data_IF_508945083628
#
_entry.id   IF_508945083628
#
_cell.length_a   1.000
_cell.length_b   1.000
_cell.length_c   1.000
_cell.angle_alpha   90.00
_cell.angle_beta   90.00
_cell.angle_gamma   90.00
#
_symmetry.space_group_name_H-M   'P 1'
#
loop_
_entity.id
_entity.type
_entity.pdbx_description
1 polymer ?
#
# COMPACT_ATOMS: atom_id res chain seq x y z
N UNK A 1 15.24 7.37 -63.64
CA UNK A 1 15.43 8.44 -62.65
C UNK A 1 13.88 8.05 -61.93
N UNK A 2 12.75 7.87 -62.39
CA UNK A 2 11.46 8.02 -61.23
C UNK A 2 11.80 6.44 -60.33
N UNK A 3 12.02 5.49 -60.88
CA UNK A 3 11.82 4.30 -59.95
C UNK A 3 12.73 4.25 -59.08
N UNK A 4 14.04 5.46 -59.12
CA UNK A 4 15.17 5.42 -57.80
C UNK A 4 14.44 6.45 -56.95
N UNK A 5 14.04 7.14 -57.56
CA UNK A 5 13.27 8.20 -56.66
C UNK A 5 12.21 7.77 -55.32
N UNK A 6 11.43 6.73 -56.12
CA UNK A 6 10.54 5.91 -55.19
C UNK A 6 11.24 5.36 -54.25
N UNK A 7 12.12 4.17 -54.62
CA UNK A 7 13.15 3.66 -54.34
C UNK A 7 13.46 4.41 -52.78
N UNK A 8 14.47 5.26 -53.03
CA UNK A 8 14.94 6.55 -52.00
C UNK A 8 13.57 6.81 -51.33
N UNK A 9 12.47 7.06 -51.79
CA UNK A 9 11.23 7.76 -50.63
C UNK A 9 10.58 6.49 -49.59
N UNK A 10 10.95 5.31 -50.14
CA UNK A 10 10.68 4.27 -49.55
C UNK A 10 11.12 3.88 -48.67
N UNK A 11 12.66 4.23 -48.70
CA UNK A 11 13.76 4.30 -47.56
C UNK A 11 13.76 5.32 -46.85
N UNK A 12 13.84 5.73 -47.14
CA UNK A 12 13.70 7.44 -46.22
C UNK A 12 12.44 6.98 -45.18
N UNK A 13 11.10 6.67 -45.51
CA UNK A 13 9.93 6.59 -45.08
C UNK A 13 10.31 5.80 -43.81
N UNK A 14 10.83 4.29 -44.27
CA UNK A 14 11.22 3.27 -43.08
C UNK A 14 12.52 3.65 -42.25
N UNK A 15 13.49 4.53 -42.63
CA UNK A 15 14.49 5.17 -41.61
C UNK A 15 13.76 5.90 -40.84
N UNK A 16 12.84 6.84 -40.86
CA UNK A 16 11.67 7.89 -40.60
C UNK A 16 10.80 7.27 -39.10
N UNK A 17 10.26 5.91 -39.81
CA UNK A 17 9.03 5.27 -39.22
C UNK A 17 9.79 4.32 -37.87
N UNK A 18 10.67 4.21 -37.75
CA UNK A 18 10.92 3.23 -36.97
C UNK A 18 12.13 3.85 -35.91
N UNK A 19 12.26 5.32 -35.82
CA UNK A 19 13.00 6.16 -35.15
C UNK A 19 11.62 6.58 -34.03
N UNK A 20 10.70 5.43 -33.85
CA UNK A 20 9.48 6.04 -33.10
C UNK A 20 9.61 6.19 -31.36
N UNK A 21 9.46 6.92 -31.36
CA UNK A 21 10.05 8.01 -29.79
C UNK A 21 9.54 6.56 -28.50
N UNK A 22 10.34 6.08 -28.23
CA UNK A 22 10.42 5.05 -27.06
C UNK A 22 10.41 5.04 -25.46
N UNK A 23 10.63 6.32 -25.77
CA UNK A 23 10.13 6.98 -24.22
C UNK A 23 8.99 7.76 -24.36
N UNK A 24 8.24 7.98 -25.45
CA UNK A 24 7.17 8.90 -25.75
C UNK A 24 5.69 8.51 -24.38
N UNK A 25 6.22 7.51 -24.08
CA UNK A 25 4.87 6.76 -22.98
C UNK A 25 5.03 6.58 -21.76
N UNK A 26 6.24 6.64 -21.50
CA UNK A 26 7.37 6.25 -20.31
C UNK A 26 6.91 7.82 -19.50
N UNK A 27 6.18 7.64 -19.16
CA UNK A 27 5.82 9.00 -17.85
C UNK A 27 6.53 8.92 -16.58
N UNK A 28 7.83 9.36 -16.56
CA UNK A 28 7.71 9.47 -14.34
C UNK A 28 6.83 10.75 -14.15
N UNK A 29 6.44 9.61 -13.16
CA UNK A 29 5.15 10.37 -12.37
C UNK A 29 6.01 11.62 -11.25
N UNK A 30 5.91 13.10 -11.69
CA UNK A 30 6.93 13.91 -10.74
C UNK A 30 5.91 14.13 -9.71
N UNK A 31 6.09 13.99 -8.27
CA UNK A 31 5.47 14.26 -7.08
C UNK A 31 5.23 12.95 -6.48
N UNK A 32 4.71 11.64 -7.09
CA UNK A 32 4.50 10.65 -6.27
C UNK A 32 5.73 9.52 -6.24
N UNK A 33 5.32 9.26 -5.15
CA UNK A 33 6.82 8.14 -4.28
C UNK A 33 6.31 7.00 -4.60
N UNK A 34 7.20 6.13 -5.81
CA UNK A 34 6.18 4.67 -6.16
C UNK A 34 7.35 3.88 -5.56
N UNK A 35 6.64 2.80 -4.94
CA UNK A 35 7.51 1.82 -4.32
C UNK A 35 8.65 1.89 -5.07
N UNK A 36 8.90 1.21 -6.29
CA UNK A 36 10.70 1.34 -6.86
C UNK A 36 11.62 2.41 -6.55
N UNK A 37 11.10 4.02 -6.37
CA UNK A 37 11.61 4.86 -6.37
C UNK A 37 11.46 5.64 -4.27
N UNK A 38 10.79 5.23 -3.51
CA UNK A 38 10.50 5.72 -2.29
C UNK A 38 11.71 5.50 -1.26
N UNK A 39 12.18 3.83 -1.55
CA UNK A 39 13.26 3.47 -0.71
C UNK A 39 14.63 3.64 -1.15
N UNK A 40 14.92 4.71 -1.57
CA UNK A 40 16.36 5.06 -1.76
C UNK A 40 17.30 5.58 -0.91
N UNK A 41 17.31 5.92 0.18
CA UNK A 41 17.77 6.77 1.05
C UNK A 41 17.17 6.10 2.64
N UNK A 42 17.82 5.90 3.70
CA UNK A 42 17.82 6.08 5.06
C UNK A 42 16.85 7.02 5.75
N UNK A 43 16.59 8.35 5.24
CA UNK A 43 15.42 9.24 5.72
C UNK A 43 14.42 8.07 4.88
N UNK A 44 13.79 8.05 4.11
CA UNK A 44 12.74 7.00 3.21
C UNK A 44 12.60 6.23 3.80
N UNK A 45 13.48 5.20 4.13
CA UNK A 45 13.55 4.17 5.07
C UNK A 45 12.72 4.36 6.44
N UNK A 46 13.25 5.49 6.79
CA UNK A 46 12.59 5.87 8.67
C UNK A 46 11.29 6.20 8.35
N UNK A 47 10.87 7.30 7.17
CA UNK A 47 9.69 7.39 7.15
C UNK A 47 8.63 6.20 6.49
N UNK A 48 9.35 5.18 5.89
CA UNK A 48 8.19 3.81 5.69
C UNK A 48 8.06 3.35 7.07
N UNK A 49 9.02 3.38 8.01
CA UNK A 49 9.16 2.70 9.98
C UNK A 49 8.05 3.78 10.41
N UNK A 50 8.25 4.64 10.02
CA UNK A 50 7.37 6.14 11.01
C UNK A 50 5.74 5.58 10.50
N UNK A 51 5.19 5.34 9.27
CA UNK A 51 4.06 5.15 8.40
C UNK A 51 3.53 3.89 9.14
N UNK A 52 4.38 3.14 9.28
CA UNK A 52 4.41 1.60 9.80
C UNK A 52 3.91 1.61 11.75
N UNK A 53 4.50 2.50 12.24
CA UNK A 53 4.30 2.74 13.56
C UNK A 53 2.92 3.59 13.89
N UNK A 54 2.67 4.54 13.36
CA UNK A 54 1.18 5.32 12.71
C UNK A 54 0.20 4.51 12.76
N UNK A 55 0.00 3.13 12.30
CA UNK A 55 0.02 2.14 11.48
C UNK A 55 -0.88 1.06 12.96
N UNK A 56 0.06 0.57 13.85
CA UNK A 56 0.20 0.27 14.38
C UNK A 56 -0.51 1.22 15.70
N UNK A 57 0.02 2.69 16.12
CA UNK A 57 -0.86 3.07 17.10
C UNK A 57 -2.05 3.16 16.93
N UNK A 58 -2.71 3.39 15.61
CA UNK A 58 -3.93 3.81 15.06
C UNK A 58 -4.56 2.15 15.54
N UNK A 59 -4.14 0.81 15.17
CA UNK A 59 -4.68 -0.15 15.80
C UNK A 59 -5.40 -0.19 17.00
N UNK A 60 -4.33 0.29 18.25
CA UNK A 60 -4.90 0.76 19.57
C UNK A 60 -5.91 1.95 20.27
N UNK A 61 -6.07 3.11 19.30
CA UNK A 61 -6.71 3.43 19.37
C UNK A 61 -8.25 3.89 18.70
N UNK A 62 -8.18 2.79 17.18
CA UNK A 62 -9.46 2.67 16.59
C UNK A 62 -10.37 1.76 17.43
N UNK A 63 -11.57 2.23 18.02
CA UNK A 63 -12.44 1.21 18.71
C UNK A 63 -13.11 0.43 18.02
N UNK A 64 -13.75 0.41 16.67
CA UNK A 64 -14.58 -0.33 15.74
C UNK A 64 -14.11 -1.93 16.22
N UNK A 65 -12.28 -1.72 15.46
CA UNK A 65 -11.44 -2.81 15.82
C UNK A 65 -11.55 -3.79 16.75
N UNK A 66 -11.25 -3.15 17.87
CA UNK A 66 -11.35 -3.71 19.38
C UNK A 66 -12.58 -4.73 19.75
N UNK A 67 -13.79 -4.25 19.05
CA UNK A 67 -14.70 -4.93 19.25
C UNK A 67 -14.52 -6.93 19.57
N UNK A 68 -14.00 -7.22 18.51
CA UNK A 68 -13.80 -8.60 18.87
C UNK A 68 -13.01 -9.07 20.06
N UNK A 69 -11.95 -7.64 20.49
CA UNK A 69 -11.17 -8.05 21.55
C UNK A 69 -12.49 -7.80 22.95
N UNK A 70 -13.61 -7.54 23.17
CA UNK A 70 -14.02 -7.53 24.00
C UNK A 70 -15.54 -8.82 24.55
N UNK A 71 -15.02 -9.88 23.73
CA UNK A 71 -16.24 -10.75 24.37
C UNK A 71 -15.97 -11.83 25.60
N UNK A 72 -15.14 -10.55 26.63
CA UNK A 72 -15.26 -10.80 27.82
C UNK A 72 -16.03 -10.73 28.35
N UNK A 73 -16.20 -11.37 29.71
CA UNK A 73 -17.63 -10.74 31.05
C UNK A 73 -17.48 -9.51 31.43
N UNK A 74 -16.61 -8.78 31.44
CA UNK A 74 -16.62 -7.21 32.20
C UNK A 74 -17.18 -6.07 31.23
N UNK A 75 -17.50 -6.87 30.22
CA UNK A 75 -18.21 -5.64 29.73
C UNK A 75 -19.54 -6.22 28.98
N UNK A 76 -20.61 -5.40 28.43
CA UNK A 76 -21.68 -6.26 28.28
C UNK A 76 -22.52 -4.89 27.20
N UNK A 77 -22.59 -5.10 26.19
CA UNK A 77 -23.49 -4.30 25.37
C UNK A 77 -24.99 -3.93 25.22
N UNK A 78 -25.56 -2.63 25.53
CA UNK A 78 -26.64 -2.39 25.94
C UNK A 78 -27.84 -2.47 24.62
N UNK A 79 -28.70 -3.51 24.64
CA UNK A 79 -29.32 -4.30 23.27
C UNK A 79 -30.17 -3.20 22.69
N UNK A 80 -30.56 -1.77 23.10
CA UNK A 80 -31.34 -0.93 22.66
C UNK A 80 -30.68 0.42 22.28
N UNK A 81 -29.25 0.00 21.85
CA UNK A 81 -28.60 1.25 21.90
C UNK A 81 -28.09 1.50 20.49
N UNK A 82 -26.58 2.15 20.03
CA UNK A 82 -26.57 1.89 18.50
C UNK A 82 -25.56 1.45 18.07
N UNK A 83 -24.71 0.36 18.95
CA UNK A 83 -24.07 -0.25 18.84
C UNK A 83 -24.14 -1.84 18.42
N UNK A 84 -24.81 -1.74 17.85
CA UNK A 84 -25.23 -3.27 17.43
C UNK A 84 -24.50 -4.16 16.57
N UNK A 85 -23.42 -3.60 16.10
CA UNK A 85 -22.02 -4.62 15.86
C UNK A 85 -20.85 -5.14 17.23
N UNK A 86 -21.53 -4.33 18.52
CA UNK A 86 -20.78 -4.85 19.30
C UNK A 86 -21.80 -5.83 20.09
N UNK A 87 -23.05 -5.57 20.39
CA UNK A 87 -23.87 -6.58 20.91
C UNK A 87 -24.16 -7.72 19.98
N UNK A 88 -23.88 -7.87 18.88
CA UNK A 88 -23.33 -9.40 17.73
C UNK A 88 -22.36 -9.69 18.47
N UNK A 89 -21.35 -9.22 18.78
CA UNK A 89 -20.16 -10.14 19.33
C UNK A 89 -19.84 -10.60 20.78
N UNK A 90 -20.68 -9.47 22.00
CA UNK A 90 -21.00 -9.98 23.00
C UNK A 90 -21.85 -11.05 23.27
N UNK A 91 -23.32 -10.94 22.36
CA UNK A 91 -23.97 -12.60 22.47
C UNK A 91 -23.24 -13.33 21.36
N UNK A 92 -21.97 -13.24 21.09
CA UNK A 92 -21.68 -14.58 20.15
C UNK A 92 -21.96 -14.94 18.60
N UNK A 93 -23.22 -13.87 18.33
CA UNK A 93 -23.49 -13.92 17.12
C UNK A 93 -23.58 -12.87 15.81
N UNK A 94 -22.21 -12.43 15.62
CA UNK A 94 -21.56 -12.07 14.67
C UNK A 94 -21.75 -12.53 13.26
N UNK A 95 -22.26 -11.16 12.46
CA UNK A 95 -22.64 -11.69 10.58
C UNK A 95 -21.07 -11.38 10.19
N UNK A 96 -21.00 -12.01 9.05
CA UNK A 96 -20.10 -11.56 8.41
C UNK A 96 -19.52 -10.62 7.82
N UNK A 97 -20.78 -9.64 7.73
CA UNK A 97 -20.42 -8.13 7.84
C UNK A 97 -20.52 -7.21 8.88
N UNK A 98 -19.66 -8.03 9.88
CA UNK A 98 -19.54 -7.01 11.65
C UNK A 98 -18.83 -6.34 10.77
N UNK A 99 -18.93 -4.87 11.20
CA UNK A 99 -17.99 -3.61 11.31
C UNK A 99 -16.26 -3.79 11.88
N UNK A 100 -16.70 -4.23 13.31
CA UNK A 100 -15.80 -4.58 13.87
C UNK A 100 -14.63 -5.65 13.73
N UNK A 101 -15.06 -6.93 13.48
CA UNK A 101 -14.19 -7.82 12.54
C UNK A 101 -13.82 -7.25 11.42
N UNK A 102 -14.46 -6.79 10.24
CA UNK A 102 -13.77 -6.31 9.25
C UNK A 102 -12.71 -5.26 9.25
N UNK A 103 -12.98 -4.42 10.22
CA UNK A 103 -12.22 -3.01 10.34
C UNK A 103 -10.19 -4.09 11.02
N UNK A 104 -11.15 -4.62 11.81
CA UNK A 104 -9.87 -5.23 12.74
C UNK A 104 -8.90 -5.98 11.40
N UNK A 105 -9.81 -6.85 10.34
CA UNK A 105 -8.92 -7.61 9.27
C UNK A 105 -8.06 -6.65 8.73
N UNK A 106 -8.90 -5.47 8.29
CA UNK A 106 -8.15 -4.57 7.41
C UNK A 106 -6.84 -4.03 8.09
N UNK A 107 -7.19 -3.67 9.12
CA UNK A 107 -5.67 -2.87 9.40
C UNK A 107 -4.77 -3.66 10.13
N UNK A 108 -5.33 -4.63 10.61
CA UNK A 108 -4.06 -5.70 10.49
C UNK A 108 -3.21 -6.32 9.44
N UNK A 109 -3.90 -6.53 8.79
CA UNK A 109 -3.44 -6.88 7.08
C UNK A 109 -2.79 -5.56 6.68
N UNK A 110 -2.83 -4.63 7.14
CA UNK A 110 -2.20 -3.08 6.52
C UNK A 110 -1.19 -3.19 7.46
N UNK A 111 -1.12 -3.40 8.65
CA UNK A 111 0.11 -3.38 9.25
C UNK A 111 1.08 -4.73 9.04
N UNK A 112 0.78 -5.71 8.36
CA UNK A 112 1.76 -6.56 8.23
C UNK A 112 2.14 -6.14 6.47
N UNK A 113 1.24 -5.90 5.85
CA UNK A 113 1.61 -5.13 4.80
C UNK A 113 2.86 -4.23 4.56
N UNK A 114 2.50 -3.00 5.39
CA UNK A 114 4.07 -1.97 5.85
C UNK A 114 4.82 -2.80 6.73
N UNK A 115 5.03 -3.61 7.41
CA UNK A 115 6.35 -3.88 7.80
C UNK A 115 6.57 -5.30 7.03
N UNK A 116 6.15 -5.89 5.84
CA UNK A 116 7.03 -6.54 5.02
C UNK A 116 7.32 -5.73 3.78
N UNK A 117 6.87 -4.34 3.76
CA UNK A 117 7.24 -3.82 2.61
C UNK A 117 8.72 -2.97 3.53
N UNK A 118 8.48 -2.45 4.51
CA UNK A 118 9.79 -2.19 5.65
C UNK A 118 10.78 -3.28 5.00
N UNK A 119 10.71 -4.26 5.52
CA UNK A 119 11.78 -5.52 5.75
C UNK A 119 12.24 -6.30 4.40
N UNK A 120 11.32 -5.79 3.28
CA UNK A 120 11.85 -6.24 1.81
C UNK A 120 12.93 -4.96 1.42
N UNK A 121 12.63 -3.49 1.79
CA UNK A 121 13.11 -2.61 0.96
C UNK A 121 13.78 -2.07 1.90
N UNK A 122 13.89 -2.37 3.11
CA UNK A 122 15.61 -2.52 3.86
C UNK A 122 17.11 -2.76 3.40
N UNK A 123 16.57 -3.89 3.03
CA UNK A 123 18.00 -5.03 2.22
C UNK A 123 18.57 -4.07 1.07
N UNK A 124 17.83 -3.31 0.20
CA UNK A 124 17.68 -2.59 -0.79
C UNK A 124 18.65 -1.41 -0.95
N UNK A 125 17.78 -0.47 0.20
CA UNK A 125 18.38 1.24 0.59
C UNK A 125 19.54 0.59 0.78
N UNK A 126 20.10 1.87 0.23
CA UNK A 126 21.22 2.60 0.97
C UNK A 126 21.60 2.69 2.28
N UNK A 127 22.01 2.22 3.15
CA UNK A 127 21.83 2.46 4.94
C UNK A 127 22.85 1.67 5.39
N UNK A 128 23.82 2.35 6.54
CA UNK A 128 24.83 1.74 7.03
C UNK A 128 25.11 0.52 7.42
N UNK A 129 25.79 -0.38 7.85
CA UNK A 129 25.69 -1.58 9.43
C UNK A 129 25.13 -1.01 10.37
N UNK A 130 25.57 0.27 11.07
CA UNK A 130 24.48 0.44 12.26
C UNK A 130 23.75 0.88 12.30
N UNK A 131 23.10 1.49 11.15
CA UNK A 131 21.74 1.65 10.56
C UNK A 131 20.62 0.42 10.50
N UNK A 132 21.35 -0.43 10.47
CA UNK A 132 20.61 -2.03 9.81
C UNK A 132 20.47 -2.87 10.96
N UNK A 133 21.40 -2.85 12.17
CA UNK A 133 21.63 -3.82 13.31
C UNK A 133 20.96 -3.28 14.41
#
# INVERSE_FOLDING_TARGET
MKRHILFAALLATTLLGTAACSDFLDEEPKGRLTPKTFYSTQDELDMGVNALLAQVTQSQSYTNMQYPQWQGDDITANPGSNKQACAQLDAFRASADNKGVVAAWNQHFKIIQLANDVIENAQRTKTTEKERN
#
